data_IF_785063404536
#
_entry.id   IF_785063404536
#
_cell.length_a   1.000
_cell.length_b   1.000
_cell.length_c   1.000
_cell.angle_alpha   90.00
_cell.angle_beta   90.00
_cell.angle_gamma   90.00
#
_symmetry.space_group_name_H-M   'P 1'
#
loop_
_entity.id
_entity.type
_entity.pdbx_description
1 polymer ?
#
# COMPACT_ATOMS: atom_id res chain seq x y z
N UNK A 1 32.97 -11.16 -5.91
CA UNK A 1 32.00 -10.67 -5.23
C UNK A 1 31.19 -11.03 -6.49
N UNK A 2 29.89 -12.14 -5.99
CA UNK A 2 28.74 -11.67 -6.79
C UNK A 2 27.90 -10.87 -6.30
N UNK A 3 28.14 -9.42 -7.29
CA UNK A 3 26.75 -8.34 -6.51
C UNK A 3 25.11 -9.16 -6.89
N UNK A 4 24.43 -9.52 -5.78
CA UNK A 4 22.83 -10.16 -6.16
C UNK A 4 22.04 -9.04 -6.86
N UNK A 5 21.86 -9.33 -8.00
CA UNK A 5 21.41 -8.45 -8.69
C UNK A 5 19.95 -7.53 -8.19
N UNK A 6 20.19 -6.88 -7.38
CA UNK A 6 19.37 -5.81 -6.83
C UNK A 6 17.99 -4.56 -8.04
N UNK A 7 16.31 -5.53 -7.65
CA UNK A 7 15.64 -4.37 -8.95
C UNK A 7 15.77 -3.03 -8.36
N UNK A 8 14.94 -2.16 -8.85
CA UNK A 8 15.17 -0.75 -8.36
C UNK A 8 13.51 -0.82 -8.05
N UNK A 9 13.54 -0.16 -6.62
CA UNK A 9 12.12 0.58 -5.99
C UNK A 9 11.61 1.68 -6.16
N UNK A 10 10.25 1.68 -7.14
CA UNK A 10 9.93 3.12 -7.72
C UNK A 10 9.13 3.66 -6.61
N UNK A 11 9.61 4.92 -6.18
CA UNK A 11 8.23 6.06 -5.36
C UNK A 11 7.76 6.88 -6.47
N UNK A 12 6.31 7.76 -6.33
CA UNK A 12 6.29 8.69 -6.78
C UNK A 12 6.68 10.22 -5.54
N UNK A 13 6.70 11.09 -6.16
CA UNK A 13 7.18 12.03 -5.23
C UNK A 13 6.42 13.31 -5.79
N UNK A 14 4.79 13.60 -5.28
CA UNK A 14 3.68 13.85 -5.60
C UNK A 14 4.21 15.68 -5.12
N UNK A 15 4.52 16.50 -6.13
CA UNK A 15 4.73 17.80 -5.33
C UNK A 15 3.34 18.84 -4.92
N UNK A 16 3.66 19.26 -4.09
CA UNK A 16 2.35 20.22 -2.89
C UNK A 16 2.00 20.69 -4.26
N UNK A 17 2.22 21.50 -4.99
CA UNK A 17 2.00 22.17 -6.12
C UNK A 17 1.92 21.76 -7.27
N UNK A 18 0.58 21.34 -7.41
CA UNK A 18 -0.72 20.98 -8.73
C UNK A 18 0.37 21.34 -9.56
N UNK A 19 0.78 22.49 -9.84
CA UNK A 19 0.98 23.20 -11.43
C UNK A 19 2.73 22.71 -11.63
N UNK A 20 3.28 22.40 -10.38
CA UNK A 20 5.16 21.74 -10.64
C UNK A 20 4.76 20.53 -10.99
N UNK A 21 5.90 20.03 -11.96
CA UNK A 21 6.15 18.65 -12.17
C UNK A 21 6.40 17.52 -11.27
N UNK A 22 5.55 16.98 -11.13
CA UNK A 22 6.20 15.31 -10.42
C UNK A 22 7.10 14.83 -10.55
N UNK A 23 7.71 13.93 -9.43
CA UNK A 23 9.34 13.27 -9.64
C UNK A 23 9.00 11.81 -8.86
N UNK A 24 9.56 11.02 -10.04
CA UNK A 24 9.66 9.56 -9.78
C UNK A 24 10.78 9.41 -9.32
N UNK A 25 11.12 8.78 -8.03
CA UNK A 25 12.55 8.18 -7.86
C UNK A 25 12.78 6.44 -8.01
N UNK A 26 13.90 6.40 -8.44
CA UNK A 26 14.03 5.01 -8.42
C UNK A 26 15.57 4.81 -7.52
N UNK A 27 15.54 4.12 -6.60
CA UNK A 27 16.53 3.46 -5.56
C UNK A 27 16.61 2.36 -5.32
N UNK A 28 17.65 2.04 -4.58
CA UNK A 28 18.14 0.84 -4.10
C UNK A 28 18.64 -0.32 -5.13
N UNK A 29 18.84 0.00 -6.54
CA UNK A 29 19.41 -0.78 -7.26
C UNK A 29 20.83 -0.61 -7.39
N UNK A 30 21.49 -2.14 -8.25
CA UNK A 30 23.18 -2.36 -8.17
C UNK A 30 23.73 -2.02 -9.82
N UNK A 31 23.09 -2.17 -10.87
CA UNK A 31 23.27 -2.42 -11.64
C UNK A 31 22.75 -0.48 -12.51
N UNK A 32 24.01 0.14 -12.98
CA UNK A 32 24.02 1.04 -13.55
C UNK A 32 22.74 1.62 -14.57
N UNK A 33 22.79 0.22 -15.64
CA UNK A 33 21.71 1.15 -16.46
C UNK A 33 20.43 0.09 -15.85
N UNK A 34 19.75 -0.32 -14.57
CA UNK A 34 18.72 -0.97 -13.72
C UNK A 34 17.44 -0.40 -15.18
N UNK A 35 17.08 1.11 -14.62
CA UNK A 35 16.40 1.71 -15.23
C UNK A 35 16.16 2.18 -16.98
N UNK A 36 16.81 1.74 -17.60
CA UNK A 36 16.84 2.16 -18.73
C UNK A 36 15.80 1.60 -20.03
N UNK A 37 15.41 0.44 -19.54
CA UNK A 37 14.20 -0.45 -20.39
C UNK A 37 13.36 0.32 -20.40
N UNK A 38 12.69 1.26 -20.98
CA UNK A 38 10.97 1.91 -21.08
C UNK A 38 10.24 0.91 -21.07
N UNK A 39 10.48 -0.36 -21.71
CA UNK A 39 9.50 -1.29 -21.90
C UNK A 39 9.16 -2.03 -20.41
N UNK A 40 9.87 -1.58 -19.59
CA UNK A 40 9.55 -2.34 -17.86
C UNK A 40 9.69 -1.31 -17.04
N UNK A 41 10.12 -0.07 -17.09
CA UNK A 41 10.21 0.95 -16.65
C UNK A 41 9.60 2.00 -16.70
N UNK A 42 9.45 2.91 -16.07
CA UNK A 42 8.73 4.23 -16.18
C UNK A 42 9.44 4.89 -17.30
N UNK A 43 8.66 5.49 -18.36
CA UNK A 43 9.58 6.69 -19.19
C UNK A 43 10.63 7.56 -18.19
N UNK A 44 11.00 8.68 -19.27
CA UNK A 44 11.95 9.81 -18.13
C UNK A 44 13.21 9.38 -17.37
N UNK A 45 13.51 8.15 -16.80
CA UNK A 45 14.85 7.96 -16.73
C UNK A 45 15.67 7.67 -17.60
N UNK A 46 15.57 8.21 -18.88
CA UNK A 46 16.64 7.93 -19.62
C UNK A 46 16.94 9.67 -20.10
N UNK A 47 16.74 10.17 -19.82
CA UNK A 47 17.08 11.89 -19.23
C UNK A 47 18.29 12.60 -18.33
N UNK A 48 17.67 11.43 -17.29
CA UNK A 48 18.75 11.88 -16.18
C UNK A 48 19.94 10.41 -16.04
N UNK A 49 20.94 10.60 -14.88
CA UNK A 49 21.59 9.71 -15.26
C UNK A 49 21.85 9.02 -13.82
N UNK A 50 21.81 7.68 -12.66
CA UNK A 50 22.27 7.28 -11.77
C UNK A 50 23.39 7.52 -11.23
N UNK A 51 22.62 8.31 -9.91
CA UNK A 51 24.48 8.82 -8.97
C UNK A 51 24.11 7.53 -7.78
N UNK A 52 25.57 7.15 -7.49
CA UNK A 52 25.57 6.11 -6.91
C UNK A 52 25.81 6.80 -5.03
N UNK A 53 24.94 6.02 -4.18
CA UNK A 53 24.73 6.69 -2.76
C UNK A 53 26.54 6.11 -2.14
N UNK A 54 26.75 7.39 -1.99
CA UNK A 54 28.08 7.29 -0.33
C UNK A 54 27.77 6.68 0.59
N UNK A 55 28.50 5.24 0.82
CA UNK A 55 28.50 4.61 2.01
C UNK A 55 27.39 3.25 1.98
N UNK A 56 26.96 3.49 0.39
CA UNK A 56 26.18 1.71 0.19
C UNK A 56 26.43 0.72 -0.35
N UNK A 57 27.96 0.54 -0.30
CA UNK A 57 28.40 -0.81 -1.30
C UNK A 57 27.99 -0.75 -2.63
N UNK A 58 27.70 0.39 -3.94
CA UNK A 58 27.41 0.55 -4.70
C UNK A 58 26.03 0.32 -5.78
N UNK A 59 25.26 0.96 -4.47
CA UNK A 59 23.74 1.03 -4.68
C UNK A 59 23.85 2.29 -5.92
N UNK A 60 22.58 2.57 -6.43
CA UNK A 60 22.69 3.47 -6.79
C UNK A 60 21.12 4.26 -6.90
N UNK A 61 20.56 5.77 -7.37
CA UNK A 61 19.55 5.95 -6.98
C UNK A 61 19.37 6.55 -8.56
N UNK A 62 17.98 6.94 -9.01
CA UNK A 62 18.02 8.05 -10.05
C UNK A 62 16.65 8.36 -9.66
N UNK A 63 16.48 9.79 -10.59
CA UNK A 63 15.22 10.45 -10.61
C UNK A 63 14.60 10.35 -11.74
N UNK A 64 13.73 10.71 -12.48
CA UNK A 64 13.06 11.16 -13.66
C UNK A 64 11.87 12.31 -13.52
N UNK A 65 11.73 13.69 -13.98
CA UNK A 65 10.75 14.19 -13.94
C UNK A 65 9.86 14.00 -14.62
N UNK A 66 8.73 14.05 -14.39
CA UNK A 66 7.16 14.12 -15.26
C UNK A 66 6.62 15.47 -15.83
N UNK A 67 6.58 15.47 -17.25
CA UNK A 67 6.57 16.30 -17.70
C UNK A 67 4.40 16.37 -18.24
N UNK A 68 4.11 17.89 -17.21
CA UNK A 68 2.58 17.57 -17.09
C UNK A 68 2.09 18.18 -18.33
N UNK A 69 2.75 18.48 -18.82
CA UNK A 69 2.40 18.54 -20.55
C UNK A 69 2.16 17.68 -21.97
N UNK A 70 2.41 16.61 -21.61
CA UNK A 70 1.60 15.61 -21.86
C UNK A 70 0.92 14.91 -22.10
N UNK A 71 -0.31 14.90 -22.84
CA UNK A 71 -1.32 13.84 -22.64
C UNK A 71 -1.59 12.53 -22.28
N UNK A 72 -0.45 12.02 -22.09
CA UNK A 72 -0.10 10.93 -21.01
C UNK A 72 -0.19 11.03 -19.56
N UNK A 73 -0.74 10.43 -18.86
CA UNK A 73 -0.96 10.33 -17.99
C UNK A 73 0.04 9.66 -17.07
N UNK A 74 1.18 9.93 -17.16
CA UNK A 74 2.34 9.16 -16.77
C UNK A 74 2.55 8.96 -15.67
N UNK A 75 2.47 8.13 -15.10
CA UNK A 75 2.62 6.95 -13.76
C UNK A 75 3.65 6.62 -13.60
N UNK A 76 4.81 6.64 -12.56
CA UNK A 76 5.76 6.15 -11.73
C UNK A 76 5.29 4.60 -11.41
N UNK A 77 4.55 3.68 -12.38
CA UNK A 77 3.93 2.30 -12.14
C UNK A 77 4.91 1.53 -12.17
N UNK A 78 5.89 1.07 -11.51
CA UNK A 78 7.31 -0.04 -11.54
C UNK A 78 5.72 -0.28 -10.38
N UNK A 79 4.58 -1.53 -11.14
CA UNK A 79 4.35 -2.51 -10.14
C UNK A 79 3.46 -2.05 -8.73
N UNK A 80 3.27 -0.74 -8.35
CA UNK A 80 2.78 -0.09 -7.08
C UNK A 80 1.46 -0.48 -7.30
N UNK A 81 0.53 -0.02 -8.53
CA UNK A 81 -1.03 -0.10 -8.43
C UNK A 81 -1.64 -1.45 -7.92
N UNK A 82 -0.73 -2.49 -7.86
CA UNK A 82 -1.63 -3.88 -7.43
C UNK A 82 -0.98 -3.33 -6.05
N UNK A 83 -0.16 -3.05 -5.48
CA UNK A 83 0.23 -2.76 -4.15
C UNK A 83 -0.67 -1.66 -3.71
N UNK A 84 -0.91 -0.66 -3.82
CA UNK A 84 -1.50 0.47 -3.22
C UNK A 84 -2.97 -0.48 -2.90
N UNK A 85 -3.72 -0.98 -4.25
CA UNK A 85 -4.78 -1.72 -3.95
C UNK A 85 -5.13 -2.73 -2.82
N UNK A 86 -4.03 -3.34 -2.55
CA UNK A 86 -3.19 -4.84 -1.50
C UNK A 86 -3.17 -3.87 -0.23
N UNK A 87 -2.20 -2.50 -0.18
CA UNK A 87 -1.62 -2.03 0.60
C UNK A 87 -2.75 -1.03 2.17
N UNK A 88 -3.88 -0.93 1.32
CA UNK A 88 -4.83 -0.10 1.99
C UNK A 88 -5.86 -0.94 2.71
N UNK A 89 -5.48 -1.95 2.83
CA UNK A 89 -6.91 -3.25 3.68
C UNK A 89 -5.51 -3.62 4.75
N UNK A 90 -5.08 -2.88 5.70
CA UNK A 90 -4.33 -3.26 7.17
C UNK A 90 -5.08 -4.71 7.43
N UNK A 91 -4.54 -5.55 7.71
CA UNK A 91 -5.32 -6.58 8.26
C UNK A 91 -5.57 -6.80 9.85
N UNK A 92 -4.85 -5.97 10.84
CA UNK A 92 -4.92 -5.72 12.14
C UNK A 92 -6.26 -4.85 12.26
N UNK A 93 -6.35 -4.17 11.58
CA UNK A 93 -7.56 -2.91 11.95
C UNK A 93 -9.19 -3.62 11.53
N UNK A 94 -8.74 -4.55 10.56
CA UNK A 94 -9.99 -5.43 9.99
C UNK A 94 -10.27 -6.93 11.00
N UNK A 95 -9.00 -7.07 12.00
CA UNK A 95 -9.73 -8.06 13.08
C UNK A 95 -10.31 -7.56 14.03
N UNK A 96 -9.59 -6.27 14.41
CA UNK A 96 -10.22 -5.60 16.02
C UNK A 96 -11.24 -5.00 15.60
N UNK A 97 -11.97 -4.60 14.23
CA UNK A 97 -13.45 -4.38 14.29
C UNK A 97 -14.40 -5.57 14.14
N UNK A 98 -14.01 -6.76 13.24
CA UNK A 98 -14.01 -8.23 13.42
C UNK A 98 -14.51 -8.58 14.92
N UNK A 99 -13.55 -8.69 15.38
CA UNK A 99 -14.08 -9.42 17.07
C UNK A 99 -14.92 -8.05 17.70
N UNK A 100 -14.42 -7.01 17.70
CA UNK A 100 -15.66 -6.12 18.52
C UNK A 100 -17.10 -6.49 17.42
N UNK A 101 -17.18 -6.61 16.58
CA UNK A 101 -18.35 -7.38 16.05
C UNK A 101 -19.04 -8.50 16.87
N UNK A 102 -18.35 -9.68 16.37
CA UNK A 102 -18.48 -10.65 17.06
C UNK A 102 -19.06 -10.81 18.34
N UNK A 103 -18.22 -10.21 19.36
CA UNK A 103 -18.30 -10.22 20.38
C UNK A 103 -20.04 -9.42 20.68
N UNK A 104 -20.21 -8.21 20.06
CA UNK A 104 -21.27 -7.63 20.04
C UNK A 104 -22.73 -8.31 19.80
N UNK A 105 -22.53 -9.24 18.86
CA UNK A 105 -23.22 -10.34 18.26
C UNK A 105 -23.95 -11.75 19.38
N UNK A 106 -22.44 -11.65 19.81
CA UNK A 106 -22.64 -12.88 21.13
C UNK A 106 -23.53 -12.12 22.05
N UNK A 107 -22.80 -11.58 22.50
CA UNK A 107 -23.62 -10.20 24.12
C UNK A 107 -25.10 -10.27 23.75
N UNK A 108 -25.65 -9.93 22.47
CA UNK A 108 -27.18 -9.97 22.40
C UNK A 108 -27.61 -10.91 21.94
N UNK A 109 -27.09 -12.24 21.60
CA UNK A 109 -27.36 -13.61 21.64
C UNK A 109 -27.95 -13.82 22.99
N UNK A 110 -26.78 -13.82 23.65
CA UNK A 110 -27.11 -14.12 25.72
C UNK A 110 -27.88 -13.45 26.11
N UNK A 111 -28.07 -12.36 26.07
CA UNK A 111 -28.82 -11.10 26.82
C UNK A 111 -30.21 -11.88 26.13
N UNK A 112 -30.55 -11.54 25.02
CA UNK A 112 -31.93 -12.45 24.50
C UNK A 112 -32.09 -13.73 24.56
N UNK A 113 -31.16 -14.73 25.02
CA UNK A 113 -31.71 -16.35 25.52
C UNK A 113 -31.79 -15.69 26.86
N UNK A 114 -31.12 -14.89 27.53
CA UNK A 114 -31.60 -14.96 29.09
C UNK A 114 -32.88 -14.76 29.42
N UNK A 115 -32.61 -13.29 28.39
CA UNK A 115 -34.12 -12.81 28.97
C UNK A 115 -35.53 -13.62 28.75
N UNK A 116 -35.03 -14.04 27.57
CA UNK A 116 -36.28 -15.10 27.13
C UNK A 116 -36.79 -15.98 28.08
N UNK A 117 -35.47 -16.91 28.59
CA UNK A 117 -35.84 -17.90 29.67
C UNK A 117 -36.15 -17.89 30.64
N UNK A 118 -36.32 -16.40 31.30
CA UNK A 118 -36.47 -15.45 32.27
C UNK A 118 -38.12 -15.19 32.30
N UNK A 119 -38.16 -14.75 30.81
CA UNK A 119 -40.10 -14.41 30.70
C UNK A 119 -40.61 -15.99 30.58
N UNK A 120 -40.13 -16.73 29.73
CA UNK A 120 -40.78 -18.10 30.02
C UNK A 120 -41.35 -18.89 31.76
N UNK A 121 -40.25 -18.46 32.18
CA UNK A 121 -40.24 -19.14 33.75
C UNK A 121 -41.22 -18.87 34.15
N UNK A 122 -41.19 -16.93 34.26
CA UNK A 122 -42.28 -16.34 34.71
C UNK A 122 -43.62 -16.38 33.98
N UNK A 123 -43.67 -16.37 32.67
CA UNK A 123 -45.29 -17.34 32.40
C UNK A 123 -45.30 -18.41 32.95
N UNK A 124 -44.91 -18.92 33.18
CA UNK A 124 -45.08 -20.31 33.78
C UNK A 124 -45.42 -20.73 35.03
N UNK A 125 -45.24 -19.27 35.46
CA UNK A 125 -45.62 -19.28 37.70
C UNK A 125 -46.84 -18.42 37.37
N UNK A 126 -47.52 -17.67 36.43
CA UNK A 126 -48.29 -17.15 36.21
C UNK A 126 -50.20 -17.94 35.74
N UNK A 127 -49.22 -19.17 35.56
CA UNK A 127 -50.40 -20.49 35.02
C UNK A 127 -51.10 -21.06 35.70
N UNK A 128 -50.94 -20.87 37.87
CA UNK A 128 -51.44 -21.49 38.86
C UNK A 128 -51.92 -20.64 39.53
#
# INVERSE_FOLDING_TARGET
VSANKVQPNFYHLENPNELEDDVCLATSFTRYYAVRDTAKHPEGFNKTKPTMITGSNGVYNQVAFLDKNGTETFFCLGQSLISILLHSADPVVNLASLTIFGLRVIFFKTVVFNVLMTLRLWSSQCEY
#
